data_IF_407787589750
#
_entry.id   IF_407787589750
#
_cell.length_a   1.000
_cell.length_b   1.000
_cell.length_c   1.000
_cell.angle_alpha   90.00
_cell.angle_beta   90.00
_cell.angle_gamma   90.00
#
_symmetry.space_group_name_H-M   'P 1'
#
loop_
_entity.id
_entity.type
_entity.pdbx_description
1 polymer ?
#
# COMPACT_ATOMS: atom_id res chain seq x y z
N UNK A 1 17.48 9.59 5.32
CA UNK A 1 16.30 9.05 6.63
C UNK A 1 15.49 8.60 5.47
N UNK A 2 14.63 7.55 6.07
CA UNK A 2 13.68 6.40 5.46
C UNK A 2 12.46 6.74 5.13
N UNK A 3 12.00 6.29 3.71
CA UNK A 3 11.36 7.00 2.72
C UNK A 3 10.46 5.62 2.42
N UNK A 4 9.08 5.91 2.44
CA UNK A 4 7.88 4.78 1.70
C UNK A 4 7.60 5.29 0.42
N UNK A 5 7.97 4.79 -0.73
CA UNK A 5 7.10 5.07 -1.70
C UNK A 5 6.18 3.88 -2.12
N UNK A 6 5.21 4.69 -2.35
CA UNK A 6 3.79 3.49 -2.61
C UNK A 6 3.62 3.66 -3.90
N UNK A 7 3.98 3.07 -4.83
CA UNK A 7 3.02 3.16 -6.07
C UNK A 7 2.54 2.42 -6.75
N UNK A 8 1.25 2.47 -7.05
CA UNK A 8 -0.19 2.57 -7.64
C UNK A 8 -0.33 2.35 -9.38
N UNK A 9 0.52 1.68 -10.03
CA UNK A 9 0.25 1.61 -11.55
C UNK A 9 0.70 0.29 -11.97
N UNK A 10 -0.89 -0.39 -12.73
CA UNK A 10 -0.53 -1.71 -13.16
C UNK A 10 0.61 -1.98 -14.31
N UNK A 11 0.87 -1.25 -15.24
CA UNK A 11 1.99 -1.43 -16.01
C UNK A 11 3.28 -0.82 -15.72
N UNK A 12 4.36 -1.70 -15.17
CA UNK A 12 5.83 -1.04 -15.05
C UNK A 12 6.49 -0.43 -16.13
N UNK A 13 6.47 -0.36 -17.41
CA UNK A 13 6.92 0.38 -18.25
C UNK A 13 6.11 1.49 -18.82
N UNK A 14 5.30 2.09 -17.67
CA UNK A 14 4.74 3.11 -17.70
C UNK A 14 5.35 4.30 -17.75
N UNK A 15 4.88 5.78 -18.07
CA UNK A 15 5.99 6.65 -17.19
C UNK A 15 5.78 6.86 -15.84
N UNK A 16 4.67 6.29 -15.45
CA UNK A 16 4.95 6.02 -13.46
C UNK A 16 5.69 5.47 -13.61
N UNK A 17 5.88 3.94 -13.99
CA UNK A 17 7.15 3.55 -13.63
C UNK A 17 8.57 3.93 -13.60
N UNK A 18 8.61 4.47 -14.81
CA UNK A 18 10.05 5.49 -15.18
C UNK A 18 10.11 6.05 -14.26
N UNK A 19 9.15 7.16 -13.12
CA UNK A 19 8.87 8.10 -12.38
C UNK A 19 9.63 7.67 -11.16
N UNK A 20 8.97 6.36 -10.48
CA UNK A 20 9.24 5.56 -9.63
C UNK A 20 10.84 5.02 -9.55
N UNK A 21 11.16 4.68 -10.84
CA UNK A 21 12.79 3.82 -11.07
C UNK A 21 13.85 5.61 -10.53
N UNK A 22 13.13 6.36 -11.61
CA UNK A 22 14.44 7.44 -10.86
C UNK A 22 14.32 8.20 -9.42
N UNK A 23 12.82 8.15 -9.09
CA UNK A 23 12.49 8.28 -7.67
C UNK A 23 13.73 8.11 -6.71
N UNK A 24 13.56 6.09 -6.79
CA UNK A 24 14.36 5.17 -6.02
C UNK A 24 15.88 5.70 -6.22
N UNK A 25 16.46 5.29 -7.22
CA UNK A 25 17.86 5.67 -7.77
C UNK A 25 18.62 7.26 -6.96
N UNK A 26 17.63 8.30 -7.54
CA UNK A 26 18.17 9.54 -6.81
C UNK A 26 18.04 9.53 -5.45
N UNK A 27 16.89 8.82 -4.42
CA UNK A 27 16.95 8.80 -2.68
C UNK A 27 17.54 8.24 -2.47
N UNK A 28 18.25 7.09 -2.85
CA UNK A 28 19.50 6.06 -2.79
C UNK A 28 20.33 6.89 -2.87
N UNK A 29 20.72 7.37 -3.97
CA UNK A 29 22.26 8.16 -4.11
C UNK A 29 22.44 9.17 -3.12
N UNK A 30 21.37 9.77 -2.32
CA UNK A 30 21.58 10.81 -1.39
C UNK A 30 21.20 9.99 -0.04
N UNK A 31 21.49 8.81 0.03
CA UNK A 31 21.65 8.15 1.64
C UNK A 31 20.55 7.63 1.94
N UNK A 32 19.38 7.76 1.18
CA UNK A 32 18.25 7.62 2.03
C UNK A 32 17.96 6.01 1.75
N UNK A 33 17.25 5.18 3.13
CA UNK A 33 16.91 3.87 2.93
C UNK A 33 15.25 4.36 2.15
N UNK A 34 14.81 3.32 1.02
CA UNK A 34 14.34 3.40 0.34
C UNK A 34 13.30 1.75 0.55
N UNK A 35 11.70 2.11 1.33
CA UNK A 35 11.14 0.75 0.83
C UNK A 35 9.76 1.11 -0.14
N UNK A 36 9.50 0.09 -0.62
CA UNK A 36 8.36 0.69 -1.93
C UNK A 36 7.51 -0.58 -1.76
N UNK A 37 6.13 0.01 -1.45
CA UNK A 37 4.89 -0.84 -1.84
C UNK A 37 4.28 -0.59 -3.05
N UNK A 38 4.28 -1.87 -3.88
CA UNK A 38 3.49 -1.67 -5.17
C UNK A 38 2.53 -2.25 -5.00
N UNK A 39 1.33 -1.47 -5.20
CA UNK A 39 0.02 -2.09 -4.75
C UNK A 39 -0.36 -3.33 -5.43
N UNK A 40 -0.10 -2.53 -7.04
CA UNK A 40 -0.81 -3.51 -8.12
C UNK A 40 0.34 -5.24 -7.87
N UNK A 41 1.54 -5.04 -7.79
CA UNK A 41 2.38 -6.51 -7.83
C UNK A 41 1.77 -6.77 -6.33
N UNK A 42 1.84 -6.31 -5.18
CA UNK A 42 1.58 -6.89 -4.06
C UNK A 42 -0.41 -7.29 -4.16
N UNK A 43 -0.76 -7.12 -5.19
CA UNK A 43 -2.07 -7.82 -5.09
C UNK A 43 -3.14 -7.19 -3.94
N UNK A 44 -2.88 -5.59 -3.59
CA UNK A 44 -3.34 -4.60 -2.57
C UNK A 44 -4.76 -4.35 -3.41
N UNK A 45 -5.81 -4.75 -2.04
CA UNK A 45 -7.31 -4.51 -2.32
C UNK A 45 -7.51 -3.19 -1.84
N UNK A 46 -8.33 -2.33 -2.27
CA UNK A 46 -8.98 -0.88 -2.50
C UNK A 46 -10.44 -1.03 -1.32
N UNK A 47 -11.16 -2.21 -1.72
CA UNK A 47 -11.90 -2.45 -1.04
C UNK A 47 -11.69 -2.81 0.75
N UNK A 48 -12.75 -2.03 1.47
CA UNK A 48 -12.61 -2.99 3.30
C UNK A 48 -13.86 -3.98 3.19
N UNK A 49 -13.64 -5.00 3.52
CA UNK A 49 -14.19 -6.10 3.80
C UNK A 49 -14.09 -6.62 5.05
N UNK A 50 -14.75 -7.39 5.33
CA UNK A 50 -14.83 -8.59 6.44
C UNK A 50 -13.28 -8.86 6.93
N UNK A 51 -12.69 -9.38 5.97
CA UNK A 51 -11.15 -9.90 6.15
C UNK A 51 -10.10 -9.34 6.63
N UNK A 52 -10.44 -8.24 6.45
CA UNK A 52 -9.57 -7.18 7.02
C UNK A 52 -9.73 -6.83 9.11
N UNK A 53 -10.90 -7.23 9.42
CA UNK A 53 -11.15 -7.35 10.62
C UNK A 53 -11.54 -8.60 11.44
N UNK A 54 -10.27 -9.31 11.35
CA UNK A 54 -10.23 -10.90 11.27
C UNK A 54 -11.04 -11.63 13.41
N UNK A 55 -10.78 -10.21 13.94
CA UNK A 55 -10.98 -10.23 15.61
C UNK A 55 -12.97 -9.94 15.00
N UNK A 56 -13.31 -9.59 13.86
CA UNK A 56 -14.66 -8.53 14.55
C UNK A 56 -15.76 -10.16 14.28
N UNK A 57 -16.73 -9.87 15.36
CA UNK A 57 -17.58 -11.44 15.00
C UNK A 57 -18.63 -11.76 14.05
N UNK A 58 -18.64 -12.16 13.73
CA UNK A 58 -19.04 -12.94 12.02
C UNK A 58 -20.39 -12.57 11.91
N UNK A 59 -21.20 -12.74 12.94
CA UNK A 59 -22.64 -12.96 13.39
C UNK A 59 -22.96 -11.38 13.93
N UNK A 60 -22.21 -10.45 14.14
CA UNK A 60 -22.30 -9.23 14.45
C UNK A 60 -22.34 -8.71 12.83
N UNK A 61 -23.69 -7.46 12.76
CA UNK A 61 -23.37 -6.24 11.55
C UNK A 61 -22.07 -5.62 11.31
N UNK A 62 -21.66 -5.85 10.35
CA UNK A 62 -20.42 -5.05 9.38
C UNK A 62 -20.38 -3.86 9.58
N UNK A 63 -19.82 -3.00 10.66
CA UNK A 63 -20.22 -1.66 10.62
C UNK A 63 -18.36 -0.84 10.66
N UNK A 64 -18.06 -0.90 9.29
CA UNK A 64 -16.06 -0.29 9.00
C UNK A 64 -16.07 0.40 10.38
N UNK A 65 -16.22 1.46 10.45
CA UNK A 65 -15.76 2.55 11.22
C UNK A 65 -16.09 2.09 12.64
N UNK A 66 -17.03 1.10 13.04
CA UNK A 66 -17.00 0.68 14.57
C UNK A 66 -15.78 -0.61 14.54
N UNK A 67 -15.52 -1.37 13.45
CA UNK A 67 -14.68 -2.69 13.49
C UNK A 67 -12.71 -1.45 13.45
N UNK A 68 -13.24 -0.87 12.93
CA UNK A 68 -11.66 -0.28 13.13
C UNK A 68 -10.90 0.24 14.28
N UNK A 69 -12.39 1.13 14.78
CA UNK A 69 -12.12 1.70 16.37
C UNK A 69 -11.61 0.46 17.51
N UNK A 70 -12.50 -0.54 17.17
CA UNK A 70 -11.86 -2.21 17.81
C UNK A 70 -10.61 -2.94 17.94
N UNK A 71 -10.34 -2.42 16.28
CA UNK A 71 -8.89 -3.30 15.88
C UNK A 71 -7.36 -3.24 16.42
#
# INVERSE_FOLDING_TARGET
MKVLLVFAHPEPRSLNGALRDVAIRELEAQGHEVLISDLYADGWKSEVDRADFPSWPPEARFLPAGASKKA
#
